data_IF_303140581240
#
_entry.id   IF_303140581240
#
_cell.length_a   1.000
_cell.length_b   1.000
_cell.length_c   1.000
_cell.angle_alpha   90.00
_cell.angle_beta   90.00
_cell.angle_gamma   90.00
#
_symmetry.space_group_name_H-M   'P 1'
#
loop_
_entity.id
_entity.type
_entity.pdbx_description
1 polymer ?
#
# COMPACT_ATOMS: atom_id res chain seq x y z
N UNK A 1 20.45 -15.75 -7.84
CA UNK A 1 19.45 -16.08 -7.73
C UNK A 1 19.29 -14.47 -8.23
N UNK A 2 17.93 -14.82 -8.93
CA UNK A 2 17.42 -13.34 -10.11
C UNK A 2 16.68 -12.85 -9.18
N UNK A 3 17.25 -11.33 -9.18
CA UNK A 3 16.67 -10.20 -8.68
C UNK A 3 15.47 -9.65 -9.75
N UNK A 4 14.36 -10.20 -9.36
CA UNK A 4 13.28 -9.96 -9.97
C UNK A 4 12.62 -8.85 -9.72
N UNK A 5 13.44 -7.82 -9.81
CA UNK A 5 12.75 -6.21 -9.70
C UNK A 5 11.50 -6.05 -10.82
N UNK A 6 10.78 -6.51 -10.39
CA UNK A 6 9.48 -6.77 -10.75
C UNK A 6 8.91 -4.85 -10.95
N UNK A 7 8.57 -4.87 -12.22
CA UNK A 7 8.47 -3.22 -12.63
C UNK A 7 7.07 -2.79 -11.96
N UNK A 8 7.19 -2.37 -10.79
CA UNK A 8 6.57 -1.77 -9.78
C UNK A 8 6.60 -0.23 -9.71
N UNK A 9 6.39 0.48 -11.23
CA UNK A 9 6.23 1.87 -11.64
C UNK A 9 4.78 2.22 -12.06
N UNK A 10 5.03 3.30 -10.82
CA UNK A 10 3.15 3.73 -10.77
C UNK A 10 2.55 4.59 -11.51
N UNK A 11 1.61 4.26 -11.80
CA UNK A 11 0.76 4.88 -13.23
C UNK A 11 1.04 6.79 -13.41
N UNK A 12 1.88 7.13 -11.79
CA UNK A 12 1.37 8.56 -12.52
C UNK A 12 3.00 8.45 -11.60
N UNK A 13 3.41 9.35 -12.57
CA UNK A 13 5.33 9.45 -12.35
C UNK A 13 5.50 9.96 -11.20
N UNK A 14 6.38 9.49 -10.55
CA UNK A 14 6.82 10.08 -9.07
C UNK A 14 5.42 10.12 -7.35
N UNK A 15 4.55 9.54 -7.94
CA UNK A 15 3.28 8.70 -6.53
C UNK A 15 4.18 7.50 -6.09
N UNK A 16 5.43 6.94 -6.65
CA UNK A 16 6.02 5.62 -5.79
C UNK A 16 6.26 6.04 -4.54
N UNK A 17 7.16 7.07 -4.23
CA UNK A 17 7.40 7.94 -2.74
C UNK A 17 5.91 7.82 -1.70
N UNK A 18 4.90 8.09 -2.34
CA UNK A 18 3.81 8.59 -1.45
C UNK A 18 2.89 7.21 -1.52
N UNK A 19 2.96 6.63 -2.46
CA UNK A 19 2.24 5.33 -2.17
C UNK A 19 2.95 4.22 -1.25
N UNK A 20 4.46 4.57 -1.20
CA UNK A 20 5.07 3.47 -0.28
C UNK A 20 4.85 4.24 1.25
N UNK A 21 4.94 5.45 1.55
CA UNK A 21 4.09 6.09 3.12
C UNK A 21 3.19 5.42 3.34
N UNK A 22 1.91 5.50 2.41
CA UNK A 22 0.52 5.00 2.29
C UNK A 22 0.39 3.76 2.81
N UNK A 23 1.17 2.99 2.06
CA UNK A 23 1.30 1.83 2.12
C UNK A 23 1.79 0.95 4.16
N UNK A 24 3.04 2.04 4.56
CA UNK A 24 3.36 1.62 6.15
C UNK A 24 1.67 2.68 6.78
N UNK A 25 0.98 3.70 6.68
CA UNK A 25 0.57 4.13 7.11
C UNK A 25 -0.97 2.83 6.92
N UNK A 26 -1.15 2.43 6.21
CA UNK A 26 -2.03 1.21 6.24
C UNK A 26 -1.76 0.22 7.41
N UNK A 27 -0.67 -0.59 7.19
CA UNK A 27 0.07 -1.40 7.82
C UNK A 27 0.46 -0.68 9.49
N UNK A 28 0.69 0.80 9.65
CA UNK A 28 0.05 0.86 10.96
C UNK A 28 -1.41 0.85 11.25
N UNK A 29 -2.38 1.38 11.02
CA UNK A 29 -3.46 1.29 11.18
C UNK A 29 -4.37 -0.21 11.63
N UNK A 30 -3.14 -1.60 10.69
CA UNK A 30 -3.55 -2.76 10.50
C UNK A 30 -2.87 -3.45 11.73
N UNK A 31 -2.33 -2.56 12.50
CA UNK A 31 -1.38 -3.08 13.72
C UNK A 31 -0.26 -3.99 13.18
N UNK A 32 0.15 -4.15 11.80
CA UNK A 32 1.11 -5.12 11.83
C UNK A 32 2.41 -4.50 11.06
N UNK A 33 2.23 -2.92 11.29
CA UNK A 33 3.70 -2.47 11.15
C UNK A 33 4.72 -2.90 12.01
N UNK A 34 5.05 -3.15 13.45
CA UNK A 34 5.80 -3.55 14.24
C UNK A 34 6.51 -5.07 13.37
N UNK A 35 5.77 -5.56 12.81
CA UNK A 35 6.13 -7.13 12.22
C UNK A 35 7.09 -7.06 10.46
N UNK A 36 6.02 -5.83 10.11
CA UNK A 36 7.08 -5.74 9.02
C UNK A 36 8.29 -4.65 9.03
N UNK A 37 8.50 -3.99 10.36
CA UNK A 37 9.88 -3.51 10.58
C UNK A 37 10.97 -4.59 10.89
N UNK A 38 10.81 -5.27 12.18
CA UNK A 38 11.66 -6.08 12.25
C UNK A 38 11.25 -7.64 11.63
N UNK A 39 10.42 -7.97 10.53
CA UNK A 39 10.57 -9.32 9.88
C UNK A 39 11.08 -8.81 8.29
N UNK A 40 10.43 -7.82 8.10
CA UNK A 40 10.50 -7.39 6.67
C UNK A 40 9.47 -7.92 6.02
N UNK A 41 8.75 -7.18 4.99
CA UNK A 41 7.35 -7.61 4.05
C UNK A 41 7.39 -8.94 3.37
N UNK A 42 8.96 -9.40 3.48
CA UNK A 42 9.04 -11.34 2.60
C UNK A 42 8.53 -12.24 3.40
N UNK A 43 8.41 -11.50 4.97
CA UNK A 43 8.39 -12.70 6.08
C UNK A 43 6.74 -12.87 6.74
N UNK A 44 6.48 -11.82 6.15
CA UNK A 44 4.70 -11.74 6.37
C UNK A 44 4.17 -12.86 5.79
N UNK A 45 3.07 -13.50 6.19
CA UNK A 45 1.79 -14.13 5.63
C UNK A 45 1.36 -13.36 4.56
N UNK A 46 1.09 -14.16 3.41
CA UNK A 46 0.06 -13.96 1.89
C UNK A 46 -1.00 -13.19 2.67
N UNK A 47 -1.77 -13.27 3.54
CA UNK A 47 -2.55 -12.90 4.27
C UNK A 47 -2.53 -11.32 4.62
N UNK A 48 -1.36 -11.27 5.32
CA UNK A 48 -1.43 -10.27 6.19
C UNK A 48 -1.05 -9.20 4.80
N UNK A 49 0.21 -8.93 3.83
CA UNK A 49 0.45 -8.59 2.92
C UNK A 49 -0.30 -7.99 2.14
N UNK A 50 -2.04 -9.08 1.99
CA UNK A 50 -2.93 -9.11 0.98
C UNK A 50 -3.83 -7.76 1.86
N UNK A 51 -3.84 -7.93 3.18
CA UNK A 51 -4.65 -7.34 3.79
C UNK A 51 -4.61 -6.06 3.45
N UNK A 52 -2.93 -4.88 3.80
CA UNK A 52 -2.67 -3.62 3.60
C UNK A 52 -2.64 -3.63 2.28
N UNK A 53 -2.27 -4.12 1.11
CA UNK A 53 -2.56 -4.26 -0.01
C UNK A 53 -4.52 -3.66 -0.39
N UNK A 54 -5.30 -4.97 -0.14
CA UNK A 54 -6.81 -4.26 -0.51
C UNK A 54 -7.39 -3.07 0.84
N UNK A 55 -6.60 -2.30 1.70
CA UNK A 55 -7.34 -1.18 2.66
C UNK A 55 -6.47 -0.35 1.74
N UNK A 56 -5.53 -0.24 0.98
CA UNK A 56 -4.97 0.41 0.65
C UNK A 56 -6.00 0.95 -0.47
N UNK A 57 -6.43 -0.29 -1.50
CA UNK A 57 -7.35 0.41 -2.89
C UNK A 57 -8.33 0.62 -1.67
N UNK A 58 -8.92 0.29 -0.92
CA UNK A 58 -10.76 0.57 -0.63
C UNK A 58 -10.64 2.05 0.01
N UNK A 59 -9.01 2.54 0.74
CA UNK A 59 -9.07 4.05 0.87
C UNK A 59 -8.75 4.88 -0.07
N UNK A 60 -8.19 4.73 -1.18
CA UNK A 60 -7.97 5.60 -2.39
C UNK A 60 -8.84 5.28 -3.12
N UNK A 61 -10.43 4.24 -3.22
CA UNK A 61 -11.53 4.27 -3.71
C UNK A 61 -12.20 5.27 -2.45
N UNK A 62 -12.73 5.31 -1.70
CA UNK A 62 -13.30 6.41 -0.82
C UNK A 62 -12.82 7.81 -1.10
N UNK A 63 -11.83 8.14 -1.29
CA UNK A 63 -10.92 9.50 -1.39
C UNK A 63 -11.39 9.70 -3.22
N UNK A 64 -11.49 8.78 -4.15
CA UNK A 64 -11.56 9.12 -5.29
C UNK A 64 -13.53 9.63 -5.36
N UNK A 65 -13.88 8.62 -4.51
CA UNK A 65 -15.45 8.71 -4.42
C UNK A 65 -15.74 10.44 -4.05
N UNK A 66 -15.25 10.58 -2.82
CA UNK A 66 -15.60 11.83 -2.01
C UNK A 66 -15.07 12.40 -3.05
N UNK A 67 -13.76 12.77 -3.77
CA UNK A 67 -13.20 13.68 -4.47
C UNK A 67 -14.66 14.15 -5.90
N UNK A 68 -15.13 12.99 -6.60
CA UNK A 68 -16.16 12.78 -7.34
C UNK A 68 -17.33 13.01 -7.01
N UNK A 69 -17.93 13.37 -5.81
CA UNK A 69 -19.29 13.64 -5.31
C UNK A 69 -19.38 15.27 -4.56
N UNK A 70 -17.72 15.71 -3.87
CA UNK A 70 -17.54 17.16 -4.36
C UNK A 70 -17.63 18.02 -5.68
N UNK A 71 -17.18 17.56 -6.53
CA UNK A 71 -17.10 17.89 -7.81
C UNK A 71 -18.89 18.39 -8.59
N UNK A 72 -19.26 17.35 -8.29
CA UNK A 72 -21.06 17.54 -8.65
C UNK A 72 -21.93 18.67 -7.50
#
# INVERSE_FOLDING_TARGET
MARRRSRRRSVVPGAEKVLDRFKYEVASELGILNQVQSQGWENLTTREVGQVGGQMVKKMLQEAERTLANRS
#
